data_IF_574237284379
#
_entry.id   IF_574237284379
#
_cell.length_a   1.000
_cell.length_b   1.000
_cell.length_c   1.000
_cell.angle_alpha   90.00
_cell.angle_beta   90.00
_cell.angle_gamma   90.00
#
_symmetry.space_group_name_H-M   'P 1'
#
loop_
_entity.id
_entity.type
_entity.pdbx_description
1 polymer ?
#
# COMPACT_ATOMS: atom_id res chain seq x y z
N UNK A 1 40.69 40.17 -18.87
CA UNK A 1 41.38 40.72 -17.35
C UNK A 1 40.10 40.14 -15.95
N UNK A 2 40.92 39.83 -14.89
CA UNK A 2 40.40 39.15 -13.68
C UNK A 2 39.70 40.41 -13.03
N UNK A 3 38.49 39.59 -12.06
CA UNK A 3 37.96 40.26 -11.03
C UNK A 3 37.84 38.97 -10.26
N UNK A 4 38.27 39.12 -8.85
CA UNK A 4 37.77 37.49 -7.84
C UNK A 4 37.48 38.55 -6.57
N UNK A 5 36.31 38.01 -6.43
CA UNK A 5 35.92 38.82 -4.84
C UNK A 5 36.27 37.47 -3.93
N UNK A 6 36.84 37.25 -2.99
CA UNK A 6 36.90 36.87 -2.02
C UNK A 6 36.31 37.46 -1.08
N UNK A 7 35.10 36.28 -0.33
CA UNK A 7 34.62 37.27 1.16
C UNK A 7 34.78 36.00 2.14
N UNK A 8 35.68 36.29 2.72
CA UNK A 8 35.82 36.05 4.04
C UNK A 8 35.44 36.49 4.98
N UNK A 9 34.57 35.75 5.90
CA UNK A 9 34.21 36.71 7.26
C UNK A 9 34.06 35.99 8.54
N UNK A 10 35.03 36.01 9.75
CA UNK A 10 35.61 35.05 10.90
C UNK A 10 35.10 35.41 11.89
N UNK A 11 34.99 35.14 13.08
CA UNK A 11 34.19 35.60 14.27
C UNK A 11 32.81 34.81 14.74
N UNK A 12 33.46 33.53 15.76
CA UNK A 12 33.29 33.43 16.96
C UNK A 12 32.94 34.40 18.09
N UNK A 13 32.00 33.77 18.67
CA UNK A 13 31.56 33.71 20.43
C UNK A 13 30.77 32.46 21.22
N UNK A 14 32.33 31.82 21.99
CA UNK A 14 31.72 30.72 22.80
C UNK A 14 31.07 31.39 23.75
N UNK A 15 29.94 30.37 24.48
CA UNK A 15 29.57 30.39 25.47
C UNK A 15 28.96 28.91 26.01
N UNK A 16 29.48 28.26 26.54
CA UNK A 16 29.43 26.83 27.48
C UNK A 16 28.01 27.69 28.31
N UNK A 17 26.90 26.36 29.11
CA UNK A 17 26.38 26.29 30.47
C UNK A 17 25.88 25.08 30.05
N UNK A 18 25.90 24.42 31.32
CA UNK A 18 25.92 23.21 31.52
C UNK A 18 24.18 22.63 31.62
N UNK A 19 24.46 21.05 31.81
CA UNK A 19 23.24 20.40 32.14
C UNK A 19 22.32 20.56 33.02
N UNK A 20 20.55 20.77 32.85
CA UNK A 20 19.92 20.44 33.09
C UNK A 20 18.97 19.84 33.42
N UNK A 21 18.53 19.01 34.73
CA UNK A 21 17.88 17.66 35.25
C UNK A 21 16.23 17.96 34.81
N UNK A 22 15.47 16.91 34.55
CA UNK A 22 14.65 16.67 35.02
C UNK A 22 13.36 17.68 35.95
N UNK A 23 12.56 17.44 34.66
CA UNK A 23 10.91 17.49 34.95
C UNK A 23 10.00 16.64 34.72
N UNK A 24 9.25 15.52 34.90
CA UNK A 24 8.11 14.84 33.80
C UNK A 24 7.13 16.27 33.58
N UNK A 25 6.75 16.04 32.69
CA UNK A 25 5.38 16.88 32.64
C UNK A 25 4.11 15.58 32.47
N UNK A 26 3.14 15.90 33.20
CA UNK A 26 1.87 15.08 33.47
C UNK A 26 0.91 14.60 31.75
N UNK A 27 0.49 13.39 32.08
CA UNK A 27 -0.63 12.83 31.22
C UNK A 27 -1.98 13.96 30.78
N UNK A 28 -1.86 14.50 29.57
CA UNK A 28 -3.23 14.96 29.44
C UNK A 28 -4.42 14.28 29.35
N UNK A 29 -5.23 15.18 30.29
CA UNK A 29 -6.86 14.76 30.12
C UNK A 29 -7.97 14.73 29.22
N UNK A 30 -8.24 13.83 28.92
CA UNK A 30 -9.37 13.19 28.09
C UNK A 30 -11.28 14.17 28.53
N UNK A 31 -10.72 15.11 27.82
CA UNK A 31 -12.17 15.91 27.97
C UNK A 31 -13.12 15.00 26.81
N UNK A 32 -14.31 14.70 27.37
CA UNK A 32 -15.48 14.35 26.93
C UNK A 32 -16.55 15.55 26.83
N UNK A 33 -17.02 16.18 25.37
CA UNK A 33 -17.68 16.90 24.53
C UNK A 33 -19.28 16.09 24.69
N UNK A 34 -20.11 16.63 25.16
CA UNK A 34 -21.58 15.75 24.82
C UNK A 34 -22.47 16.59 23.96
N UNK A 35 -22.82 16.61 22.91
CA UNK A 35 -24.54 17.20 22.55
C UNK A 35 -24.13 18.15 21.58
N UNK A 36 -24.35 17.95 20.13
CA UNK A 36 -25.32 18.93 19.35
C UNK A 36 -26.41 18.18 18.73
N UNK A 37 -26.97 18.51 18.99
CA UNK A 37 -28.91 18.18 18.29
C UNK A 37 -28.94 19.86 17.67
N UNK A 38 -28.96 20.15 16.33
CA UNK A 38 -28.92 21.70 15.80
C UNK A 38 -30.31 21.07 14.60
N UNK A 39 -31.32 21.33 15.03
CA UNK A 39 -32.66 21.58 14.41
C UNK A 39 -32.35 22.85 13.18
N UNK A 40 -32.70 22.09 11.80
CA UNK A 40 -32.54 23.29 10.57
C UNK A 40 -34.28 23.38 10.00
N UNK A 41 -34.69 24.32 10.43
CA UNK A 41 -35.80 24.35 9.44
C UNK A 41 -35.78 24.58 8.26
N UNK A 42 -36.37 24.02 7.00
CA UNK A 42 -36.51 23.98 5.55
C UNK A 42 -37.23 25.35 5.18
N UNK A 43 -37.15 26.43 5.23
CA UNK A 43 -37.92 27.40 4.16
C UNK A 43 -37.36 27.61 2.75
N UNK A 44 -38.03 26.70 1.68
CA UNK A 44 -38.09 27.12 0.17
C UNK A 44 -38.53 28.45 -0.07
N UNK A 45 -38.32 28.79 -1.47
CA UNK A 45 -38.42 29.77 -2.32
C UNK A 45 -38.88 29.06 -3.51
N UNK A 46 -40.25 29.18 -3.71
CA UNK A 46 -41.19 28.94 -5.28
C UNK A 46 -40.18 28.92 -6.26
N UNK A 47 -40.22 27.76 -7.15
CA UNK A 47 -39.91 27.85 -8.83
C UNK A 47 -40.69 26.99 -8.99
N UNK A 48 -41.63 27.52 -9.77
CA UNK A 48 -42.55 26.58 -10.95
C UNK A 48 -41.95 25.83 -12.29
N UNK A 49 -42.11 24.61 -12.79
CA UNK A 49 -41.87 23.87 -13.87
C UNK A 49 -43.37 22.60 -14.13
N UNK A 50 -43.54 22.79 -14.73
CA UNK A 50 -44.97 21.93 -15.46
C UNK A 50 -45.06 20.62 -15.64
N UNK A 51 -46.75 20.65 -15.07
CA UNK A 51 -46.95 19.07 -14.93
C UNK A 51 -46.74 18.06 -16.16
N UNK A 52 -45.75 16.88 -15.84
CA UNK A 52 -45.81 15.85 -16.62
C UNK A 52 -46.35 14.92 -15.63
N UNK A 53 -47.17 13.90 -16.95
CA UNK A 53 -48.30 13.52 -16.22
C UNK A 53 -47.75 12.18 -15.49
N UNK A 54 -47.93 11.80 -14.30
CA UNK A 54 -47.48 10.17 -13.50
C UNK A 54 -48.45 9.62 -13.97
N UNK A 55 -48.34 8.53 -14.45
CA UNK A 55 -49.10 7.30 -13.66
C UNK A 55 -48.36 6.36 -12.51
N UNK A 56 -49.80 5.46 -12.18
CA UNK A 56 -49.76 5.30 -10.65
C UNK A 56 -48.51 4.21 -10.56
N UNK A 57 -47.39 3.79 -9.55
CA UNK A 57 -46.64 2.73 -9.73
C UNK A 57 -47.34 1.90 -9.28
N UNK A 58 -47.49 0.54 -9.89
CA UNK A 58 -47.50 -0.91 -10.07
C UNK A 58 -47.10 -1.67 -8.72
N UNK A 59 -47.97 -2.36 -8.09
CA UNK A 59 -47.87 -2.92 -6.62
C UNK A 59 -46.87 -4.16 -7.17
N UNK A 60 -45.66 -4.29 -5.90
CA UNK A 60 -45.14 -6.14 -6.35
C UNK A 60 -45.72 -7.05 -5.57
N UNK A 61 -46.21 -8.36 -6.27
CA UNK A 61 -46.84 -9.25 -5.82
C UNK A 61 -45.61 -9.78 -4.01
N UNK A 62 -46.75 -9.91 -3.53
CA UNK A 62 -45.80 -10.96 -2.24
C UNK A 62 -45.31 -12.00 -2.48
N UNK A 63 -44.37 -12.71 -2.47
CA UNK A 63 -43.89 -13.86 -2.05
C UNK A 63 -44.01 -14.46 -0.94
N UNK A 64 -44.97 -15.55 -1.28
CA UNK A 64 -45.16 -16.66 -0.38
C UNK A 64 -43.86 -16.84 0.71
N UNK A 65 -44.43 -17.27 1.84
CA UNK A 65 -43.33 -17.99 2.60
C UNK A 65 -43.82 -19.09 2.27
N UNK A 66 -41.68 -19.86 2.16
CA UNK A 66 -41.70 -21.60 1.86
C UNK A 66 -41.00 -21.56 3.40
N UNK A 67 -42.06 -23.00 3.54
CA UNK A 67 -41.48 -23.84 4.54
C UNK A 67 -40.20 -24.19 5.28
N UNK A 68 -40.31 -24.31 6.35
CA UNK A 68 -39.10 -24.97 7.71
C UNK A 68 -38.87 -26.51 7.17
N UNK A 69 -38.05 -26.47 6.51
CA UNK A 69 -37.34 -27.80 6.62
C UNK A 69 -36.68 -28.30 7.92
N UNK A 70 -37.60 -28.76 8.98
CA UNK A 70 -37.35 -30.17 9.95
C UNK A 70 -36.79 -31.00 9.85
N UNK A 71 -35.34 -31.21 9.53
CA UNK A 71 -34.41 -32.43 9.37
C UNK A 71 -34.47 -33.04 10.79
N UNK A 72 -35.02 -34.45 10.94
CA UNK A 72 -34.93 -34.82 11.92
C UNK A 72 -33.51 -35.28 12.35
N UNK A 73 -33.08 -35.62 14.08
CA UNK A 73 -31.60 -35.60 14.29
C UNK A 73 -31.52 -36.73 14.24
N UNK A 74 -30.52 -37.48 13.91
CA UNK A 74 -30.32 -38.89 13.45
C UNK A 74 -30.10 -39.56 15.10
N UNK A 75 -31.07 -40.36 15.20
CA UNK A 75 -31.32 -41.46 16.56
C UNK A 75 -30.13 -42.12 16.83
N UNK A 76 -29.73 -41.82 18.34
CA UNK A 76 -28.71 -42.43 19.52
C UNK A 76 -28.44 -43.92 19.09
N UNK A 77 -27.65 -43.90 18.41
CA UNK A 77 -26.95 -45.79 18.52
C UNK A 77 -26.82 -46.05 19.99
N UNK A 78 -27.13 -47.12 20.67
CA UNK A 78 -27.03 -47.89 21.78
C UNK A 78 -25.64 -47.93 21.79
N UNK A 79 -25.02 -47.96 22.95
CA UNK A 79 -23.74 -47.95 23.56
C UNK A 79 -23.45 -49.85 23.24
N UNK A 80 -22.11 -49.60 22.08
CA UNK A 80 -21.66 -50.90 22.09
C UNK A 80 -20.53 -51.13 23.58
N UNK A 81 -20.86 -52.36 23.95
CA UNK A 81 -20.11 -52.67 25.42
C UNK A 81 -18.12 -52.56 25.10
N UNK A 82 -17.89 -51.94 26.34
CA UNK A 82 -16.54 -52.28 26.50
C UNK A 82 -15.26 -52.88 25.55
N UNK A 83 -14.72 -52.51 24.97
CA UNK A 83 -14.07 -53.88 24.75
C UNK A 83 -13.14 -54.43 26.06
N UNK A 84 -13.07 -55.60 25.73
CA UNK A 84 -12.18 -56.52 26.85
C UNK A 84 -10.91 -56.12 26.86
N UNK A 85 -10.68 -55.46 27.73
CA UNK A 85 -8.79 -55.71 28.29
C UNK A 85 -8.16 -56.60 27.62
N UNK A 86 -7.15 -56.59 26.49
CA UNK A 86 -6.69 -57.64 25.97
C UNK A 86 -5.03 -57.14 26.60
N UNK A 87 -4.59 -57.94 27.55
CA UNK A 87 -3.01 -57.67 27.52
C UNK A 87 -1.98 -57.70 26.02
N UNK A 88 -2.02 -56.52 25.88
CA UNK A 88 -0.84 -56.75 24.87
C UNK A 88 0.34 -57.46 25.03
N UNK A 89 0.90 -58.49 23.92
CA UNK A 89 2.04 -59.17 24.06
C UNK A 89 3.24 -58.09 24.27
N UNK A 90 4.47 -58.18 24.70
CA UNK A 90 5.21 -57.29 25.09
C UNK A 90 5.40 -56.94 23.76
N UNK A 91 5.71 -55.34 23.26
CA UNK A 91 5.97 -54.79 22.64
C UNK A 91 7.62 -54.68 22.22
N UNK A 92 7.87 -55.46 21.29
CA UNK A 92 9.59 -55.41 20.93
C UNK A 92 10.35 -54.16 21.18
N UNK A 93 11.39 -54.15 22.10
CA UNK A 93 11.98 -52.51 22.44
C UNK A 93 11.89 -51.51 21.39
N UNK A 94 11.15 -50.61 21.14
CA UNK A 94 11.97 -49.92 20.01
C UNK A 94 12.96 -49.36 20.02
N UNK A 95 13.89 -49.82 18.50
CA UNK A 95 14.85 -49.18 18.21
C UNK A 95 15.31 -48.20 18.68
N UNK A 96 15.93 -48.18 19.53
CA UNK A 96 16.25 -46.32 20.29
C UNK A 96 17.15 -45.25 18.78
N UNK A 97 16.43 -44.51 18.15
CA UNK A 97 17.05 -43.46 17.13
C UNK A 97 18.58 -43.18 17.98
N UNK A 98 19.34 -43.40 17.68
CA UNK A 98 20.79 -42.33 18.22
C UNK A 98 19.98 -40.98 18.05
N UNK A 99 19.99 -40.28 19.13
CA UNK A 99 19.91 -38.63 19.06
C UNK A 99 20.82 -38.41 18.55
N UNK A 100 20.33 -37.28 17.35
CA UNK A 100 20.93 -36.62 16.78
C UNK A 100 21.55 -35.62 17.71
N UNK A 101 23.17 -35.72 17.08
CA UNK A 101 23.67 -34.79 18.28
C UNK A 101 23.18 -33.09 18.03
N UNK A 102 22.84 -32.13 19.11
CA UNK A 102 22.31 -31.48 19.34
C UNK A 102 22.47 -30.39 18.03
N UNK A 103 21.37 -29.79 17.11
CA UNK A 103 22.57 -28.95 16.07
C UNK A 103 22.34 -27.88 16.88
N UNK A 104 23.62 -26.98 17.19
CA UNK A 104 23.71 -25.57 17.63
C UNK A 104 22.88 -24.75 16.80
N UNK A 105 21.81 -24.45 16.40
CA UNK A 105 21.15 -23.55 15.75
C UNK A 105 21.73 -22.20 15.67
N UNK A 106 22.15 -21.62 14.65
CA UNK A 106 22.57 -20.09 14.72
C UNK A 106 21.99 -19.45 14.00
N UNK A 107 21.75 -17.88 13.79
CA UNK A 107 21.22 -16.99 13.37
C UNK A 107 21.33 -17.50 11.58
N UNK A 108 20.15 -17.78 10.89
CA UNK A 108 19.78 -17.70 10.06
C UNK A 108 19.51 -19.69 9.66
N UNK A 109 19.27 -20.47 10.74
CA UNK A 109 19.30 -21.47 10.56
C UNK A 109 17.64 -22.05 10.54
N UNK A 110 17.40 -23.12 10.68
CA UNK A 110 15.77 -23.23 10.63
C UNK A 110 16.00 -23.55 12.08
N UNK A 111 14.46 -23.21 12.73
CA UNK A 111 14.49 -23.71 13.83
C UNK A 111 12.86 -24.09 13.65
N UNK A 112 12.00 -24.98 14.95
CA UNK A 112 10.79 -24.91 15.11
C UNK A 112 9.97 -24.24 16.29
N UNK A 113 11.36 -23.87 17.47
CA UNK A 113 11.05 -23.41 18.68
C UNK A 113 12.36 -22.40 18.87
N UNK A 114 11.84 -21.37 19.81
CA UNK A 114 13.48 -20.25 20.56
C UNK A 114 13.91 -21.09 21.05
N UNK A 115 13.98 -22.42 21.74
CA UNK A 115 14.57 -23.21 22.18
C UNK A 115 16.03 -23.89 21.31
N UNK A 116 15.88 -24.26 20.00
CA UNK A 116 16.90 -24.51 19.11
C UNK A 116 17.77 -23.95 19.20
N UNK A 117 17.39 -22.27 19.26
CA UNK A 117 18.34 -21.26 19.08
C UNK A 117 19.61 -20.61 20.01
N UNK A 118 20.24 -21.49 20.05
CA UNK A 118 21.32 -22.46 21.42
C UNK A 118 22.32 -20.93 21.01
N UNK A 119 21.91 -19.80 21.43
CA UNK A 119 22.78 -18.51 21.92
C UNK A 119 21.84 -17.42 22.85
N UNK A 120 22.24 -16.57 23.63
CA UNK A 120 21.55 -15.53 24.28
C UNK A 120 20.74 -14.80 23.91
N UNK A 121 19.51 -14.86 24.16
CA UNK A 121 18.17 -13.57 23.54
C UNK A 121 17.70 -14.73 22.27
N UNK A 122 18.57 -15.65 22.02
CA UNK A 122 17.77 -15.99 20.22
C UNK A 122 16.69 -16.70 20.51
N UNK A 123 15.76 -16.21 19.37
CA UNK A 123 14.07 -16.43 19.35
C UNK A 123 13.97 -17.04 17.75
N UNK A 124 13.24 -18.33 17.52
CA UNK A 124 12.71 -18.45 16.46
C UNK A 124 11.79 -17.26 15.53
N UNK A 125 12.31 -16.68 14.63
CA UNK A 125 11.41 -16.12 13.68
C UNK A 125 10.10 -17.57 12.73
N UNK A 126 9.01 -17.49 13.38
CA UNK A 126 7.67 -18.00 12.47
C UNK A 126 6.93 -17.17 11.69
N UNK A 127 6.24 -18.12 11.19
CA UNK A 127 5.33 -17.12 10.36
C UNK A 127 4.95 -17.52 8.89
N UNK A 128 4.14 -17.57 7.95
CA UNK A 128 3.80 -17.55 6.63
C UNK A 128 5.24 -17.49 5.67
N UNK A 129 5.81 -16.35 6.03
CA UNK A 129 6.89 -15.76 5.29
C UNK A 129 8.16 -16.60 5.79
N UNK A 130 8.55 -17.23 7.21
CA UNK A 130 9.52 -18.11 7.80
C UNK A 130 9.40 -19.30 7.10
N UNK A 131 9.36 -20.03 5.89
CA UNK A 131 9.19 -21.69 6.30
C UNK A 131 10.08 -22.55 6.72
N UNK A 132 10.07 -23.22 7.76
CA UNK A 132 10.38 -24.27 8.35
C UNK A 132 11.20 -22.94 9.84
N UNK A 133 10.85 -21.82 10.05
CA UNK A 133 11.30 -21.03 11.08
C UNK A 133 12.87 -20.59 10.84
N UNK A 134 13.02 -19.32 11.47
CA UNK A 134 14.46 -18.22 11.11
C UNK A 134 15.24 -18.32 12.55
N UNK A 135 16.31 -19.26 13.10
CA UNK A 135 17.08 -18.04 14.07
C UNK A 135 16.94 -17.12 14.05
N UNK A 136 16.63 -16.19 15.03
CA UNK A 136 17.57 -14.72 14.99
C UNK A 136 17.36 -14.05 16.31
N UNK A 137 17.64 -12.70 15.97
CA UNK A 137 17.85 -12.15 17.25
C UNK A 137 17.41 -10.60 17.44
N UNK A 138 17.12 -10.26 18.31
CA UNK A 138 16.56 -8.43 17.93
C UNK A 138 18.07 -7.78 17.86
N UNK A 139 17.94 -6.59 17.24
CA UNK A 139 19.24 -6.34 17.11
C UNK A 139 18.81 -4.31 16.76
N UNK A 140 19.57 -3.46 17.52
CA UNK A 140 19.49 -2.11 17.10
C UNK A 140 20.45 -1.41 15.79
N UNK A 141 21.45 -2.37 15.72
CA UNK A 141 22.12 -1.93 14.97
C UNK A 141 23.11 -2.93 14.65
N UNK A 142 23.80 -4.12 14.91
CA UNK A 142 24.97 -4.92 14.75
C UNK A 142 24.27 -6.24 15.37
N UNK A 143 24.39 -7.28 14.88
CA UNK A 143 24.30 -8.61 15.15
C UNK A 143 25.95 -9.72 15.62
N UNK A 144 26.12 -10.14 16.46
CA UNK A 144 26.88 -11.20 16.72
C UNK A 144 27.21 -12.33 15.18
N UNK A 145 28.17 -12.21 15.31
CA UNK A 145 29.02 -13.66 14.18
C UNK A 145 29.55 -14.60 15.11
N UNK A 146 29.74 -15.69 14.20
CA UNK A 146 30.16 -17.13 15.13
C UNK A 146 30.78 -17.43 13.99
N UNK A 147 32.23 -18.31 14.73
CA UNK A 147 33.17 -18.60 13.79
C UNK A 147 32.43 -19.57 13.21
N UNK A 148 32.85 -20.44 11.49
CA UNK A 148 32.52 -21.32 11.14
C UNK A 148 31.03 -20.97 10.78
N UNK A 149 30.56 -20.19 10.23
CA UNK A 149 29.12 -19.61 10.37
C UNK A 149 29.07 -18.18 9.81
N UNK A 150 28.00 -18.00 8.30
CA UNK A 150 27.96 -17.21 7.53
C UNK A 150 27.91 -15.71 8.91
N UNK A 151 28.59 -14.51 8.47
CA UNK A 151 27.88 -13.29 9.53
C UNK A 151 27.21 -13.17 8.69
N UNK A 152 26.93 -11.47 10.00
CA UNK A 152 25.16 -11.54 10.07
C UNK A 152 25.08 -10.19 9.98
N UNK A 153 23.60 -9.98 9.70
CA UNK A 153 23.36 -8.40 9.52
C UNK A 153 22.45 -8.11 9.91
N UNK A 154 22.01 -6.69 10.59
CA UNK A 154 20.86 -6.59 11.21
C UNK A 154 19.71 -5.53 10.21
N UNK A 155 18.77 -6.11 10.11
CA UNK A 155 17.56 -5.23 9.60
C UNK A 155 16.30 -5.27 9.68
N UNK A 156 15.45 -4.02 9.43
CA UNK A 156 14.12 -3.81 9.83
C UNK A 156 13.09 -4.99 9.13
N UNK A 157 12.56 -5.55 10.43
CA UNK A 157 11.23 -6.16 10.11
C UNK A 157 10.32 -5.31 9.20
N UNK A 158 8.54 -5.50 8.93
CA UNK A 158 7.89 -5.14 8.68
C UNK A 158 7.18 -3.91 9.49
N UNK A 159 7.79 -3.97 10.66
CA UNK A 159 7.24 -2.90 11.79
C UNK A 159 8.30 -2.13 11.93
N UNK A 160 9.15 -1.82 11.21
CA UNK A 160 10.71 -1.19 11.95
C UNK A 160 11.59 -2.02 13.10
N UNK A 161 10.98 -3.03 13.50
CA UNK A 161 12.00 -3.52 14.83
C UNK A 161 13.16 -4.35 14.03
N UNK A 162 14.42 -4.37 14.53
CA UNK A 162 15.62 -4.74 14.14
C UNK A 162 15.67 -6.71 13.97
N UNK A 163 15.86 -6.69 12.89
CA UNK A 163 16.34 -8.78 13.38
C UNK A 163 17.66 -9.44 12.55
N UNK A 164 18.10 -10.00 12.92
CA UNK A 164 19.62 -10.42 12.65
C UNK A 164 18.92 -11.66 11.79
N UNK A 165 19.71 -11.74 10.55
CA UNK A 165 19.80 -12.40 9.45
C UNK A 165 20.92 -12.94 8.63
N UNK A 166 21.51 -13.51 8.29
CA UNK A 166 22.32 -14.22 7.68
C UNK A 166 22.83 -13.91 6.54
N UNK A 167 23.98 -13.25 6.03
CA UNK A 167 24.70 -12.37 4.72
C UNK A 167 24.75 -13.73 3.39
N UNK A 168 24.74 -13.46 2.41
CA UNK A 168 24.78 -13.95 1.87
C UNK A 168 26.23 -13.78 0.26
N UNK A 169 26.76 -14.81 0.34
CA UNK A 169 27.96 -14.21 -0.74
C UNK A 169 27.59 -14.67 -2.47
N UNK A 170 26.94 -16.06 -2.22
CA UNK A 170 27.13 -16.42 -3.71
C UNK A 170 25.53 -16.98 -4.02
N UNK A 171 24.54 -15.92 -3.68
CA UNK A 171 22.97 -16.43 -3.91
C UNK A 171 22.51 -17.98 -3.51
N UNK A 172 23.44 -18.08 -2.76
CA UNK A 172 22.69 -19.85 -1.75
C UNK A 172 21.73 -19.52 -0.79
N UNK A 173 20.96 -19.10 -0.67
CA UNK A 173 20.39 -19.16 0.36
C UNK A 173 19.79 -20.45 0.56
N UNK A 174 18.48 -20.92 1.84
CA UNK A 174 18.23 -22.39 2.24
C UNK A 174 17.20 -22.39 1.08
N UNK A 175 16.56 -23.19 1.10
CA UNK A 175 15.20 -23.30 0.38
C UNK A 175 14.25 -22.34 1.00
N UNK A 176 13.32 -22.02 0.21
CA UNK A 176 12.10 -21.00 0.51
C UNK A 176 12.83 -19.60 1.05
N UNK A 177 14.40 -19.21 0.85
CA UNK A 177 14.63 -17.73 1.01
C UNK A 177 15.85 -17.39 -0.10
N UNK A 178 15.56 -15.97 -0.83
CA UNK A 178 16.57 -15.88 -1.50
C UNK A 178 17.66 -14.44 -1.21
N UNK A 179 18.52 -14.45 -1.81
CA UNK A 179 19.46 -13.59 -1.54
C UNK A 179 19.34 -11.92 -2.04
N UNK A 180 19.17 -11.43 -1.19
CA UNK A 180 18.76 -9.68 -1.65
C UNK A 180 19.29 -8.75 -0.52
N UNK A 181 19.24 -7.36 -1.70
CA UNK A 181 20.47 -6.40 -0.75
C UNK A 181 19.26 -6.25 0.17
N UNK A 182 19.50 -5.77 1.02
CA UNK A 182 19.36 -4.87 2.45
C UNK A 182 20.29 -3.68 3.02
N UNK A 183 19.53 -2.65 3.86
CA UNK A 183 20.16 -1.82 4.64
C UNK A 183 20.58 -2.41 5.99
N UNK A 184 21.41 -1.98 6.56
CA UNK A 184 21.52 -1.91 8.02
C UNK A 184 19.98 -1.05 8.40
N UNK A 185 19.11 -1.60 9.44
CA UNK A 185 18.32 -0.92 10.56
C UNK A 185 19.16 0.40 10.75
N UNK A 186 19.95 0.89 11.46
CA UNK A 186 20.62 2.21 11.76
C UNK A 186 21.62 3.06 10.93
N UNK A 187 21.55 2.95 9.47
CA UNK A 187 22.21 3.18 8.12
C UNK A 187 21.85 2.58 7.04
N UNK A 188 20.94 3.32 6.68
CA UNK A 188 20.34 2.91 5.15
C UNK A 188 21.85 2.75 4.41
N UNK A 189 22.88 3.28 4.35
CA UNK A 189 23.98 3.92 3.10
C UNK A 189 24.33 2.07 3.75
N UNK A 190 24.58 1.29 4.44
CA UNK A 190 24.89 0.12 4.52
C UNK A 190 24.55 -0.66 3.75
N UNK A 191 24.69 -1.26 2.62
CA UNK A 191 24.03 -2.30 2.08
C UNK A 191 25.00 -3.53 2.13
N UNK A 192 24.23 -4.91 2.34
CA UNK A 192 24.59 -6.60 2.00
C UNK A 192 23.69 -7.29 1.61
N UNK A 193 24.03 -8.25 0.87
CA UNK A 193 22.77 -9.33 0.51
C UNK A 193 22.80 -10.34 1.85
N UNK A 194 21.68 -10.51 2.07
CA UNK A 194 21.44 -11.29 2.63
C UNK A 194 20.16 -12.10 2.85
N UNK A 195 19.82 -13.50 3.43
CA UNK A 195 19.27 -14.47 3.08
C UNK A 195 18.11 -13.79 4.11
N UNK A 196 17.04 -14.03 3.19
CA UNK A 196 15.64 -13.49 3.71
C UNK A 196 14.83 -14.40 2.70
N UNK A 197 13.68 -14.77 3.62
CA UNK A 197 12.35 -15.45 2.61
C UNK A 197 11.79 -15.11 0.99
N UNK A 198 11.85 -15.83 0.57
CA UNK A 198 10.99 -15.71 -0.91
C UNK A 198 10.32 -14.96 -1.01
N UNK A 199 9.62 -13.31 -0.93
CA UNK A 199 8.60 -12.66 -1.61
C UNK A 199 8.04 -13.23 -2.60
N UNK A 200 7.12 -14.23 -2.49
CA UNK A 200 6.24 -14.72 -3.79
C UNK A 200 6.15 -16.07 -3.67
N UNK A 201 5.76 -16.92 -2.71
CA UNK A 201 5.65 -18.23 -2.72
C UNK A 201 4.49 -18.48 -1.95
N UNK A 202 4.25 -17.68 -1.28
CA UNK A 202 3.57 -18.10 -0.04
C UNK A 202 1.74 -17.08 0.64
N UNK A 203 1.66 -17.08 -1.12
CA UNK A 203 0.50 -15.97 -1.23
C UNK A 203 0.09 -15.07 0.12
N UNK A 204 1.20 -14.04 0.29
CA UNK A 204 1.05 -13.40 1.77
C UNK A 204 0.22 -11.84 1.30
N UNK A 205 -0.73 -11.76 1.72
CA UNK A 205 -1.13 -10.24 1.70
C UNK A 205 -0.36 -9.17 1.51
N UNK A 206 -0.08 -8.35 0.84
CA UNK A 206 0.60 -7.08 0.10
C UNK A 206 -0.17 -5.68 0.90
N UNK A 207 0.47 -5.12 1.23
CA UNK A 207 0.19 -3.45 1.51
C UNK A 207 -0.07 -2.69 0.18
N UNK A 208 -1.16 -2.49 -0.18
CA UNK A 208 -0.89 -1.80 -1.24
C UNK A 208 -1.78 -0.19 -1.13
N UNK A 209 -0.83 0.66 -1.34
CA UNK A 209 -1.02 2.42 -1.28
C UNK A 209 -1.74 3.14 -2.51
N UNK A 210 -3.24 3.10 -3.08
CA UNK A 210 -3.51 3.38 -3.87
C UNK A 210 -3.67 4.76 -4.04
N UNK A 211 -3.08 5.86 -4.69
CA UNK A 211 -3.29 7.19 -4.85
C UNK A 211 -3.92 7.96 -6.26
N UNK A 212 -5.23 8.45 -6.26
CA UNK A 212 -6.22 8.93 -7.11
C UNK A 212 -6.23 10.56 -7.36
N UNK A 213 -6.24 10.83 -8.68
CA UNK A 213 -7.33 11.97 -8.57
C UNK A 213 -8.55 12.26 -8.76
N UNK A 214 -9.71 13.53 -9.62
CA UNK A 214 -10.36 13.47 -9.44
C UNK A 214 -11.05 12.87 -10.38
N UNK A 215 -10.56 12.20 -11.20
CA UNK A 215 -11.08 11.24 -12.60
C UNK A 215 -11.47 9.83 -11.51
N UNK A 216 -10.36 9.28 -11.19
CA UNK A 216 -11.10 8.14 -9.83
C UNK A 216 -12.09 8.67 -8.76
N UNK A 217 -12.25 9.33 -8.78
CA UNK A 217 -13.19 10.12 -7.77
C UNK A 217 -14.37 10.10 -7.79
N UNK A 218 -14.99 9.04 -7.37
CA UNK A 218 -16.87 8.83 -7.69
C UNK A 218 -17.26 8.32 -8.65
N UNK A 219 -16.11 7.25 -9.51
CA UNK A 219 -16.30 6.65 -10.32
C UNK A 219 -16.15 4.99 -10.28
N UNK A 220 -16.86 4.53 -10.83
CA UNK A 220 -16.40 2.51 -11.13
C UNK A 220 -15.09 2.46 -10.96
N UNK A 221 -14.43 3.07 -11.86
CA UNK A 221 -12.69 2.75 -11.98
C UNK A 221 -12.53 2.63 -10.21
N UNK A 222 -12.24 3.53 -9.30
CA UNK A 222 -11.80 3.57 -8.10
C UNK A 222 -11.88 2.56 -7.21
N UNK A 223 -13.53 2.15 -7.58
CA UNK A 223 -13.61 1.06 -6.68
C UNK A 223 -13.49 -0.70 -7.14
N UNK A 224 -13.25 -0.85 -8.74
CA UNK A 224 -12.78 -1.56 -9.58
C UNK A 224 -11.32 -2.06 -8.94
N UNK A 225 -10.64 -1.11 -8.70
CA UNK A 225 -9.43 -0.82 -8.74
C UNK A 225 -9.21 -1.43 -6.90
N UNK A 226 -9.74 -0.83 -6.40
CA UNK A 226 -9.50 -1.55 -5.28
C UNK A 226 -10.26 -2.83 -4.93
N UNK A 227 -11.19 -3.43 -5.46
CA UNK A 227 -11.42 -4.75 -6.03
C UNK A 227 -10.23 -5.59 -6.07
N UNK A 228 -9.84 -5.09 -7.20
CA UNK A 228 -8.87 -6.27 -7.85
C UNK A 228 -7.65 -5.95 -7.06
N UNK A 229 -7.26 -4.75 -6.76
CA UNK A 229 -6.29 -4.63 -5.73
C UNK A 229 -6.83 -5.82 -4.09
N UNK A 230 -7.22 -5.56 -3.73
CA UNK A 230 -7.54 -6.70 -1.87
C UNK A 230 -7.79 -8.13 -2.95
N UNK A 231 -8.24 -8.39 -3.83
CA UNK A 231 -8.76 -9.65 -4.58
C UNK A 231 -8.09 -10.24 -5.80
N UNK A 232 -6.78 -9.62 -6.18
CA UNK A 232 -6.27 -9.78 -7.32
C UNK A 232 -6.55 -11.51 -8.25
N UNK A 233 -6.82 -12.83 -6.75
CA UNK A 233 -7.38 -13.98 -7.64
C UNK A 233 -8.65 -13.79 -8.19
N UNK A 234 -9.47 -13.08 -7.94
CA UNK A 234 -10.71 -12.73 -8.69
C UNK A 234 -11.15 -12.50 -9.78
N UNK A 235 -9.88 -11.30 -10.33
CA UNK A 235 -9.62 -10.68 -11.43
C UNK A 235 -8.61 -11.33 -12.40
N UNK A 236 -7.85 -11.77 -11.76
CA UNK A 236 -6.27 -12.73 -12.55
C UNK A 236 -6.24 -14.10 -12.42
N UNK A 237 -6.70 -14.74 -13.09
CA UNK A 237 -6.20 -16.08 -13.16
C UNK A 237 -4.67 -17.37 -12.84
N UNK A 238 -4.02 -15.82 -12.91
CA UNK A 238 -2.46 -16.52 -13.36
C UNK A 238 -2.05 -15.91 -11.42
N UNK A 239 -2.75 -14.89 -10.87
CA UNK A 239 -2.78 -14.64 -9.25
C UNK A 239 -2.48 -15.38 -8.16
N UNK A 240 -1.21 -15.91 -7.43
CA UNK A 240 -1.61 -16.69 -6.22
C UNK A 240 -2.07 -15.67 -4.58
N UNK A 241 -1.64 -14.46 -5.19
CA UNK A 241 -2.00 -13.59 -3.66
C UNK A 241 -3.45 -13.87 -3.48
N UNK A 242 -3.95 -13.61 -2.57
CA UNK A 242 -4.99 -13.13 -1.62
C UNK A 242 -5.03 -11.82 -0.56
N UNK A 243 -6.34 -11.47 -0.45
CA UNK A 243 -6.51 -10.28 0.75
C UNK A 243 -5.61 -9.84 1.00
N UNK A 244 -5.01 -8.27 0.04
CA UNK A 244 -4.19 -7.92 0.13
C UNK A 244 -4.41 -6.57 1.10
N UNK A 245 -3.56 -5.70 2.04
CA UNK A 245 -4.62 -4.66 2.59
C UNK A 245 -4.64 -3.49 1.60
N UNK A 246 -5.11 -2.81 1.20
CA UNK A 246 -5.22 -1.52 0.10
C UNK A 246 -5.36 -0.77 1.42
N UNK A 247 -4.70 0.32 1.11
CA UNK A 247 -5.27 2.00 1.54
C UNK A 247 -5.37 2.85 0.26
N UNK A 248 -6.65 3.18 0.02
CA UNK A 248 -6.39 4.27 -0.91
C UNK A 248 -7.08 5.69 -0.66
N UNK A 249 -6.79 6.49 -1.64
CA UNK A 249 -6.67 8.16 -1.59
C UNK A 249 -7.63 8.12 -2.99
N UNK A 250 -8.49 7.40 -3.28
CA UNK A 250 -8.80 7.76 -4.48
C UNK A 250 -10.24 7.94 -4.91
N UNK A 251 -11.19 7.71 -3.90
CA UNK A 251 -12.41 8.58 -3.18
C UNK A 251 -12.97 10.23 -3.19
N UNK A 252 -14.03 10.40 -3.46
CA UNK A 252 -14.21 11.87 -3.61
C UNK A 252 -14.13 12.56 -2.45
N UNK A 253 -14.10 12.04 -1.21
CA UNK A 253 -13.78 12.49 -0.03
C UNK A 253 -11.85 12.53 0.30
N UNK A 254 -11.11 12.09 -0.48
CA UNK A 254 -10.07 11.63 -0.15
C UNK A 254 -9.35 11.59 -1.71
N UNK A 255 -9.61 11.73 -2.92
CA UNK A 255 -8.79 12.04 -3.37
C UNK A 255 -7.81 13.25 -3.41
N UNK A 256 -6.56 13.48 -4.25
CA UNK A 256 -5.92 14.58 -4.68
C UNK A 256 -6.49 15.57 -5.65
N UNK A 257 -7.39 16.05 -5.76
CA UNK A 257 -8.20 16.80 -6.87
C UNK A 257 -7.15 17.64 -7.64
N UNK A 258 -6.22 18.07 -7.34
CA UNK A 258 -5.32 18.60 -8.34
C UNK A 258 -4.05 18.49 -7.68
N UNK A 259 -3.05 18.79 -8.60
CA UNK A 259 -1.97 19.22 -8.44
C UNK A 259 -1.94 20.69 -8.34
N UNK A 260 -2.11 20.98 -6.68
CA UNK A 260 -2.56 22.26 -6.37
C UNK A 260 -1.50 23.66 -7.07
N UNK A 261 -0.42 23.45 -7.29
CA UNK A 261 0.30 24.72 -7.66
C UNK A 261 0.81 24.07 -9.28
N UNK A 262 0.99 25.06 -9.91
CA UNK A 262 1.36 25.07 -11.33
C UNK A 262 2.88 25.00 -11.47
N UNK A 263 3.37 26.00 -10.07
CA UNK A 263 4.83 25.79 -10.31
C UNK A 263 5.22 26.06 -8.36
N UNK A 264 6.47 26.37 -7.90
CA UNK A 264 6.90 26.43 -6.84
C UNK A 264 7.81 25.02 -5.93
N UNK A 265 8.06 24.86 -4.77
CA UNK A 265 8.81 24.14 -4.10
C UNK A 265 8.13 23.86 -2.85
N UNK A 266 6.87 23.80 -2.33
CA UNK A 266 5.81 23.32 -1.28
C UNK A 266 5.32 21.76 -1.75
N UNK A 267 5.86 21.29 -0.48
CA UNK A 267 5.74 19.98 -0.66
C UNK A 267 4.46 19.03 -0.13
N UNK A 268 3.57 20.52 0.05
CA UNK A 268 2.09 20.04 0.23
C UNK A 268 1.23 20.16 -0.77
N UNK A 269 1.79 19.88 -1.97
CA UNK A 269 1.16 20.53 -3.58
C UNK A 269 0.03 19.13 -4.02
N UNK A 270 0.31 18.43 -3.20
CA UNK A 270 -1.08 17.46 -3.53
C UNK A 270 -2.28 17.85 -2.61
N UNK A 271 -2.36 18.76 -1.42
CA UNK A 271 -3.29 18.90 -0.88
C UNK A 271 -3.43 20.91 -0.67
N UNK A 272 -2.55 21.70 -1.46
CA UNK A 272 -2.89 22.99 -1.63
C UNK A 272 -4.19 23.86 -2.19
N UNK A 273 -4.97 23.16 -2.85
CA UNK A 273 -5.64 23.41 -3.95
C UNK A 273 -7.15 24.77 -3.61
N UNK A 274 -6.67 25.70 -3.69
CA UNK A 274 -7.02 27.07 -3.26
C UNK A 274 -8.34 27.35 -4.06
N UNK A 275 -8.68 26.75 -4.91
CA UNK A 275 -10.25 27.02 -5.72
C UNK A 275 -10.79 25.26 -6.11
N UNK A 276 -11.47 24.99 -5.98
CA UNK A 276 -12.69 24.20 -6.03
C UNK A 276 -13.91 24.29 -7.35
N UNK A 277 -13.21 23.89 -8.21
CA UNK A 277 -14.03 24.09 -9.73
C UNK A 277 -15.68 23.76 -8.72
N UNK A 278 -16.95 25.07 -8.78
CA UNK A 278 -18.33 24.03 -8.27
C UNK A 278 -19.11 24.26 -9.29
N UNK A 279 -18.95 22.95 -10.74
CA UNK A 279 -20.08 23.20 -11.33
C UNK A 279 -20.03 21.59 -12.23
N UNK A 280 -20.46 20.75 -11.23
CA UNK A 280 -21.37 20.56 -10.17
C UNK A 280 -21.84 19.03 -9.98
N UNK A 281 -21.93 18.81 -8.94
CA UNK A 281 -21.47 18.82 -7.67
C UNK A 281 -20.41 18.01 -6.82
N UNK A 282 -19.18 19.07 -6.67
CA UNK A 282 -18.44 18.27 -5.06
C UNK A 282 -17.98 19.56 -4.19
N UNK A 283 -18.57 19.02 -2.72
CA UNK A 283 -18.77 19.84 -1.47
C UNK A 283 -17.55 19.69 -0.67
N UNK A 284 -16.15 18.94 -1.31
CA UNK A 284 -15.72 18.74 -0.07
C UNK A 284 -14.20 19.46 -0.56
N UNK A 285 -14.21 20.31 0.77
CA UNK A 285 -12.62 21.00 1.01
C UNK A 285 -11.71 19.72 0.99
N UNK A 286 -10.90 20.35 -0.14
CA UNK A 286 -9.17 19.57 0.25
C UNK A 286 -8.84 19.32 1.15
N UNK A 287 -8.66 20.29 2.14
CA UNK A 287 -8.05 20.43 3.50
C UNK A 287 -8.78 19.93 4.46
N UNK A 288 -10.14 18.56 4.21
CA UNK A 288 -10.77 17.79 4.86
C UNK A 288 -10.48 16.22 4.05
N UNK A 289 -9.85 16.09 3.26
CA UNK A 289 -9.66 14.79 2.80
C UNK A 289 -8.57 14.08 2.94
N UNK A 290 -9.33 12.76 3.38
CA UNK A 290 -8.40 11.91 4.28
C UNK A 290 -6.72 11.95 3.67
N UNK A 291 -6.47 11.74 2.55
CA UNK A 291 -5.34 11.94 2.40
C UNK A 291 -4.41 13.35 2.64
N UNK A 292 -5.00 14.15 2.88
CA UNK A 292 -4.32 15.81 3.32
C UNK A 292 -4.47 15.60 5.00
N UNK A 293 -5.39 14.91 5.93
CA UNK A 293 -5.53 14.82 7.59
C UNK A 293 -4.18 14.86 8.22
N UNK A 294 -3.94 15.11 8.60
CA UNK A 294 -2.44 15.01 9.82
C UNK A 294 -0.99 15.69 9.11
N UNK A 295 -1.19 16.12 8.57
CA UNK A 295 0.07 17.55 8.19
C UNK A 295 0.06 18.68 7.98
N UNK A 296 0.68 19.35 9.14
CA UNK A 296 0.90 20.20 10.21
C UNK A 296 2.12 20.84 9.24
N UNK A 297 2.80 20.11 8.63
CA UNK A 297 4.31 20.60 8.59
C UNK A 297 4.93 20.85 7.15
N UNK A 298 5.50 21.57 6.67
CA UNK A 298 6.31 22.11 5.49
C UNK A 298 6.88 20.59 5.07
N UNK A 299 7.95 20.15 5.88
CA UNK A 299 8.91 19.59 5.79
C UNK A 299 8.90 18.46 5.14
N UNK A 300 7.49 17.60 5.46
CA UNK A 300 6.99 16.35 4.60
C UNK A 300 6.45 16.31 3.53
N UNK A 301 6.39 15.67 2.37
CA UNK A 301 5.79 15.45 1.42
C UNK A 301 4.25 14.79 1.72
N UNK A 302 3.09 14.91 1.42
CA UNK A 302 1.92 14.14 2.34
C UNK A 302 2.14 12.50 1.75
N UNK A 303 2.60 12.52 0.06
CA UNK A 303 3.06 11.21 0.05
C UNK A 303 3.74 10.16 0.81
N UNK A 304 4.90 10.97 1.01
CA UNK A 304 5.89 10.59 2.27
C UNK A 304 5.32 9.95 3.55
N UNK A 305 4.45 10.98 4.11
CA UNK A 305 3.19 10.59 5.21
C UNK A 305 2.41 9.59 5.09
N UNK A 306 1.79 9.32 4.00
CA UNK A 306 0.95 8.28 3.80
C UNK A 306 2.31 7.09 3.89
N UNK A 307 3.20 6.96 2.92
CA UNK A 307 3.96 5.92 2.96
C UNK A 307 4.42 5.49 4.40
N UNK A 308 4.90 6.59 5.12
CA UNK A 308 5.17 6.13 6.42
C UNK A 308 4.36 5.95 7.79
N UNK A 309 3.70 6.16 7.32
CA UNK A 309 2.00 5.27 7.89
C UNK A 309 1.81 4.18 7.86
N UNK A 310 1.75 3.54 6.33
CA UNK A 310 1.10 2.63 5.82
C UNK A 310 2.01 1.32 5.33
N UNK A 311 3.44 1.90 5.58
CA UNK A 311 4.31 0.65 4.68
C UNK A 311 4.13 -0.16 3.80
N UNK A 312 3.77 0.57 2.39
CA UNK A 312 3.24 -0.19 1.40
C UNK A 312 4.35 -0.70 0.74
N UNK A 313 4.48 -1.92 -0.28
CA UNK A 313 4.82 -2.85 -1.00
C UNK A 313 4.74 -2.72 -2.18
N UNK A 314 2.96 -2.20 -2.96
CA UNK A 314 3.37 -1.92 -4.25
C UNK A 314 2.02 -0.63 -3.84
N UNK A 315 2.35 -0.05 -5.06
CA UNK A 315 1.70 1.51 -5.45
C UNK A 315 1.27 1.63 -6.81
N UNK A 316 -0.05 1.82 -6.38
CA UNK A 316 -0.99 2.48 -7.90
C UNK A 316 -1.18 4.04 -7.56
N UNK A 317 -0.32 4.65 -8.27
CA UNK A 317 -0.85 5.81 -8.79
C UNK A 317 -1.07 6.53 -10.19
N UNK A 318 -2.53 7.07 -9.90
CA UNK A 318 -3.10 7.41 -11.11
C UNK A 318 -3.27 8.99 -10.60
N UNK A 319 -2.68 9.69 -11.53
CA UNK A 319 -2.34 10.82 -11.21
C UNK A 319 -1.81 11.50 -12.39
N UNK A 320 -1.63 13.40 -12.92
CA UNK A 320 -1.27 13.71 -13.73
C UNK A 320 -2.59 14.11 -14.84
N UNK A 321 -3.91 13.92 -14.16
CA UNK A 321 -4.89 14.66 -14.83
C UNK A 321 -5.56 16.13 -14.97
N UNK A 322 -4.90 16.59 -13.61
CA UNK A 322 -5.53 17.77 -13.46
C UNK A 322 -4.33 18.66 -13.91
N UNK A 323 -2.92 17.88 -14.40
CA UNK A 323 -1.76 18.59 -14.67
C UNK A 323 -1.50 18.63 -15.99
N UNK A 324 -2.74 18.28 -16.94
CA UNK A 324 -2.77 18.86 -18.25
C UNK A 324 -2.65 20.21 -18.88
N UNK A 325 -1.85 20.74 -19.40
CA UNK A 325 -1.19 21.88 -19.79
C UNK A 325 -0.17 22.41 -18.56
N UNK A 326 0.26 21.93 -17.54
CA UNK A 326 0.94 22.01 -16.77
C UNK A 326 2.76 21.58 -17.43
N UNK A 327 3.41 22.59 -17.22
CA UNK A 327 4.85 22.40 -17.40
C UNK A 327 5.88 21.39 -17.76
N UNK A 328 6.32 20.77 -18.69
CA UNK A 328 6.96 19.66 -18.58
C UNK A 328 8.02 19.64 -17.10
N UNK A 329 9.21 20.39 -17.22
CA UNK A 329 9.91 20.57 -16.23
C UNK A 329 9.49 20.23 -14.72
N UNK A 330 8.00 20.93 -14.27
CA UNK A 330 6.96 21.29 -13.01
C UNK A 330 7.08 19.61 -13.14
N UNK A 331 6.04 18.78 -14.24
CA UNK A 331 5.82 17.37 -13.87
C UNK A 331 6.56 16.54 -13.59
N UNK A 332 8.21 16.56 -14.72
CA UNK A 332 9.36 15.67 -13.82
C UNK A 332 9.45 15.78 -12.65
N UNK A 333 9.60 16.91 -12.32
CA UNK A 333 9.92 17.70 -10.99
C UNK A 333 8.87 16.91 -9.85
N UNK A 334 8.05 16.43 -9.99
CA UNK A 334 6.75 16.43 -9.04
C UNK A 334 6.79 14.98 -8.99
N UNK A 335 7.01 14.17 -10.31
CA UNK A 335 7.06 12.78 -10.42
C UNK A 335 8.24 12.19 -9.62
N UNK A 336 9.42 12.84 -10.16
CA UNK A 336 10.86 12.46 -9.31
C UNK A 336 10.63 12.11 -7.67
N UNK A 337 9.85 13.72 -7.22
CA UNK A 337 9.98 13.45 -6.10
C UNK A 337 9.44 12.35 -5.43
N UNK A 338 8.03 12.20 -5.98
CA UNK A 338 7.08 10.93 -5.31
C UNK A 338 8.61 9.67 -5.30
N UNK A 339 8.58 9.66 -6.55
CA UNK A 339 9.44 8.12 -6.96
C UNK A 339 10.80 8.31 -5.36
N UNK A 340 11.33 9.32 -4.91
CA UNK A 340 12.43 9.23 -3.94
C UNK A 340 12.11 9.02 -2.74
N UNK A 341 10.35 9.17 -2.47
CA UNK A 341 9.93 8.60 -1.16
C UNK A 341 9.81 7.11 -1.26
N UNK A 342 9.05 6.41 -3.03
CA UNK A 342 9.03 5.12 -2.71
C UNK A 342 10.14 4.16 -2.00
N UNK A 343 9.68 3.38 -0.73
CA UNK A 343 11.00 2.27 -0.93
C UNK A 343 11.61 1.36 -1.71
N UNK A 344 12.77 1.08 -1.87
CA UNK A 344 13.70 0.88 -2.79
C UNK A 344 13.09 -0.72 -2.76
N UNK A 345 12.78 -1.50 -4.02
CA UNK A 345 12.42 -2.75 -4.08
C UNK A 345 10.70 -2.62 -4.15
N UNK A 346 9.76 -1.48 -4.17
CA UNK A 346 8.69 -1.77 -4.37
C UNK A 346 8.03 -2.15 -5.31
N UNK A 347 6.72 -2.71 -6.02
CA UNK A 347 6.18 -2.32 -7.09
C UNK A 347 5.51 -1.01 -6.86
N UNK A 348 5.48 -0.67 -8.83
CA UNK A 348 4.70 0.58 -8.74
C UNK A 348 4.42 0.35 -10.18
N UNK A 349 2.85 0.96 -10.15
CA UNK A 349 2.00 1.13 -11.51
C UNK A 349 1.37 2.17 -11.44
N UNK A 350 1.74 3.33 -12.91
CA UNK A 350 1.47 4.73 -13.11
C UNK A 350 0.57 4.28 -14.09
N UNK A 351 -0.98 5.02 -13.48
CA UNK A 351 -2.38 4.77 -14.53
C UNK A 351 -2.10 6.05 -15.05
N UNK A 352 -1.89 6.43 -16.41
CA UNK A 352 -1.84 7.58 -17.10
C UNK A 352 -3.56 8.09 -17.01
N UNK A 353 -3.68 9.37 -17.49
CA UNK A 353 -4.70 9.91 -17.39
C UNK A 353 -6.00 9.36 -18.63
N UNK A 354 -7.15 9.42 -18.66
CA UNK A 354 -8.08 8.83 -19.27
C UNK A 354 -8.95 9.87 -19.79
N UNK A 355 -8.34 11.12 -20.89
CA UNK A 355 -9.06 12.03 -21.13
C UNK A 355 -9.56 12.26 -22.52
N UNK A 356 -11.00 13.07 -22.57
CA UNK A 356 -11.27 12.85 -24.06
C UNK A 356 -11.13 13.89 -24.79
N UNK A 357 -11.84 13.94 -26.40
CA UNK A 357 -10.84 14.51 -27.50
C UNK A 357 -10.53 16.22 -27.19
N UNK A 358 -10.57 16.89 -25.87
CA UNK A 358 -10.38 18.11 -26.10
C UNK A 358 -8.87 18.73 -25.56
N UNK A 359 -8.15 17.61 -25.14
CA UNK A 359 -6.92 17.61 -24.53
C UNK A 359 -6.08 16.32 -25.16
N UNK A 360 -5.93 15.68 -26.27
CA UNK A 360 -5.53 14.85 -26.57
C UNK A 360 -4.01 15.26 -27.07
N UNK A 361 -3.42 16.37 -26.84
CA UNK A 361 -2.09 16.29 -26.98
C UNK A 361 -1.48 16.46 -25.57
N UNK A 362 -2.23 16.95 -25.00
CA UNK A 362 -1.78 17.41 -23.92
C UNK A 362 -1.96 16.16 -22.75
N UNK A 363 -3.31 14.99 -23.23
CA UNK A 363 -2.89 14.08 -22.30
C UNK A 363 -1.12 13.01 -22.74
N UNK A 364 -1.02 13.29 -24.37
CA UNK A 364 -0.08 12.42 -25.09
C UNK A 364 1.38 12.81 -23.97
N UNK A 365 1.46 14.19 -24.18
CA UNK A 365 2.64 15.10 -23.66
C UNK A 365 2.64 14.35 -22.11
N UNK A 366 1.52 14.45 -21.20
CA UNK A 366 2.17 13.69 -19.68
C UNK A 366 1.76 12.47 -20.22
N UNK A 367 1.75 11.81 -20.53
CA UNK A 367 1.89 10.08 -20.40
C UNK A 367 3.62 10.17 -20.90
N UNK A 368 4.26 10.79 -22.02
CA UNK A 368 5.19 11.03 -22.43
C UNK A 368 6.24 11.26 -21.67
N UNK A 369 5.72 12.46 -20.92
CA UNK A 369 6.79 13.00 -20.07
C UNK A 369 7.03 12.26 -18.45
N UNK A 370 5.87 11.38 -18.15
CA UNK A 370 5.42 10.47 -16.75
C UNK A 370 6.30 9.10 -17.66
N UNK A 371 6.46 8.25 -18.37
CA UNK A 371 6.84 7.62 -19.18
C UNK A 371 8.67 8.03 -19.16
N UNK A 372 8.94 8.86 -19.49
CA UNK A 372 10.71 9.45 -19.58
C UNK A 372 10.86 9.20 -18.22
N UNK A 373 10.32 10.54 -17.80
CA UNK A 373 10.46 10.46 -15.62
C UNK A 373 10.77 8.84 -14.77
N UNK A 374 9.92 8.02 -15.03
CA UNK A 374 9.87 6.59 -14.77
C UNK A 374 10.91 5.74 -15.10
N UNK A 375 11.39 5.93 -16.81
CA UNK A 375 12.37 5.07 -17.42
C UNK A 375 14.03 5.43 -17.08
N UNK A 376 14.37 6.72 -16.22
CA UNK A 376 15.39 7.38 -15.86
C UNK A 376 15.54 6.95 -13.80
N UNK A 377 14.66 6.28 -13.46
CA UNK A 377 14.56 5.71 -12.18
C UNK A 377 14.78 4.10 -12.34
N UNK A 378 15.97 3.78 -12.19
CA UNK A 378 16.39 2.43 -11.95
C UNK A 378 16.23 1.78 -10.57
N UNK A 379 15.87 2.84 -9.15
CA UNK A 379 16.09 2.17 -7.75
C UNK A 379 14.42 1.89 -7.52
N UNK A 380 13.43 2.17 -8.22
CA UNK A 380 12.02 0.89 -8.38
C UNK A 380 11.58 0.84 -10.05
N UNK A 381 11.13 -0.38 -9.78
CA UNK A 381 10.20 -0.60 -11.38
C UNK A 381 9.09 -0.27 -11.38
N UNK A 382 8.64 0.54 -11.71
CA UNK A 382 7.04 1.81 -12.03
C UNK A 382 6.73 0.99 -13.79
N UNK A 383 5.59 0.35 -13.78
CA UNK A 383 5.04 0.37 -14.77
C UNK A 383 4.09 1.39 -15.34
N UNK A 384 4.09 1.81 -16.34
CA UNK A 384 3.16 3.09 -17.27
C UNK A 384 1.83 2.07 -17.79
N UNK A 385 0.59 2.28 -17.12
CA UNK A 385 -0.72 1.88 -17.43
C UNK A 385 -1.38 2.62 -18.13
N UNK A 386 -1.18 3.05 -19.38
CA UNK A 386 -1.96 3.37 -20.57
C UNK A 386 -3.05 2.75 -21.08
N UNK A 387 -4.53 3.57 -21.34
CA UNK A 387 -5.52 2.36 -21.76
C UNK A 387 -6.69 3.23 -22.38
N UNK A 388 -6.01 4.67 -23.01
CA UNK A 388 -6.97 5.31 -23.61
C UNK A 388 -7.39 4.87 -25.06
N UNK A 389 -5.96 4.81 -26.23
CA UNK A 389 -6.21 4.11 -27.00
C UNK A 389 -6.87 2.77 -27.22
N UNK A 390 -6.78 2.17 -26.49
CA UNK A 390 -7.76 0.61 -26.51
C UNK A 390 -9.29 1.30 -26.25
N UNK A 391 -9.94 2.01 -25.12
CA UNK A 391 -10.92 2.65 -24.93
C UNK A 391 -11.68 3.22 -26.26
N UNK A 392 -10.86 4.01 -26.92
CA UNK A 392 -11.28 4.44 -28.07
C UNK A 392 -11.52 3.17 -29.34
N UNK A 393 -11.27 2.49 -29.35
CA UNK A 393 -11.38 1.25 -30.23
C UNK A 393 -12.70 0.29 -29.78
N UNK A 394 -13.42 0.68 -28.27
CA UNK A 394 -14.59 -0.21 -28.26
C UNK A 394 -15.72 0.47 -28.09
N UNK A 395 -16.73 -0.45 -28.63
CA UNK A 395 -18.12 0.66 -28.99
C UNK A 395 -18.94 0.33 -27.72
N UNK A 396 -18.64 -0.19 -26.83
CA UNK A 396 -19.64 -0.50 -25.58
C UNK A 396 -20.37 0.27 -24.61
N UNK A 397 -19.67 1.64 -25.17
CA UNK A 397 -19.92 2.73 -24.10
C UNK A 397 -20.22 3.73 -25.52
N UNK A 398 -22.02 4.40 -25.43
CA UNK A 398 -22.32 5.66 -26.26
C UNK A 398 -21.39 7.23 -26.00
N UNK A 399 -20.74 7.68 -24.80
CA UNK A 399 -19.66 7.98 -24.58
C UNK A 399 -19.00 7.80 -23.28
N UNK A 400 -17.41 8.41 -23.52
CA UNK A 400 -17.17 7.74 -22.31
C UNK A 400 -16.88 8.83 -21.20
N UNK A 401 -17.43 10.28 -21.75
CA UNK A 401 -16.80 11.69 -21.27
C UNK A 401 -18.12 11.85 -21.00
N UNK A 402 -18.13 12.47 -19.88
CA UNK A 402 -19.23 13.58 -19.23
C UNK A 402 -19.30 14.74 -20.58
N UNK A 403 -20.22 15.56 -20.21
CA UNK A 403 -20.25 16.54 -21.07
C UNK A 403 -18.96 17.55 -20.93
N UNK A 404 -18.59 17.63 -19.94
CA UNK A 404 -17.15 18.40 -19.91
C UNK A 404 -16.02 18.18 -20.77
N UNK A 405 -15.81 16.97 -21.19
CA UNK A 405 -14.66 16.51 -21.91
C UNK A 405 -13.71 16.03 -20.66
N UNK A 406 -13.63 15.88 -19.30
CA UNK A 406 -12.69 15.58 -18.77
C UNK A 406 -13.28 14.42 -17.83
N UNK A 407 -14.31 14.89 -17.11
CA UNK A 407 -14.73 13.50 -16.60
C UNK A 407 -15.13 12.22 -17.02
N UNK A 408 -15.44 10.96 -16.47
CA UNK A 408 -16.26 9.69 -17.08
C UNK A 408 -17.38 9.75 -16.91
N UNK A 409 -17.92 8.99 -17.70
CA UNK A 409 -19.25 8.88 -17.50
C UNK A 409 -19.14 7.10 -16.49
N UNK A 410 -20.34 6.93 -16.03
CA UNK A 410 -20.19 5.25 -15.56
C UNK A 410 -19.56 4.24 -16.40
N UNK A 411 -20.06 4.57 -17.23
CA UNK A 411 -19.60 3.33 -18.58
C UNK A 411 -18.21 3.32 -19.00
N UNK A 412 -17.77 4.88 -19.28
CA UNK A 412 -16.53 4.99 -20.19
C UNK A 412 -15.62 4.69 -18.31
N UNK A 413 -16.31 4.81 -17.20
CA UNK A 413 -15.00 4.45 -15.82
C UNK A 413 -14.78 3.15 -16.19
N UNK A 414 -15.72 2.36 -15.93
CA UNK A 414 -16.55 0.68 -15.99
C UNK A 414 -15.36 0.01 -17.02
N UNK A 415 -15.31 0.88 -18.27
CA UNK A 415 -14.64 0.30 -19.62
C UNK A 415 -12.75 0.67 -18.93
N UNK A 416 -12.84 1.60 -18.46
CA UNK A 416 -11.24 2.25 -18.22
C UNK A 416 -10.56 1.09 -17.29
N UNK A 417 -11.39 1.11 -16.07
CA UNK A 417 -11.25 0.32 -14.70
C UNK A 417 -11.02 -1.50 -15.70
N UNK A 418 -11.50 -1.87 -16.59
CA UNK A 418 -11.33 -3.11 -16.91
C UNK A 418 -10.29 -3.05 -17.69
N UNK A 419 -9.89 -2.08 -18.52
CA UNK A 419 -8.45 -2.38 -19.51
C UNK A 419 -7.60 -2.02 -18.23
N UNK A 420 -7.15 -1.34 -17.39
CA UNK A 420 -6.40 -1.08 -16.38
C UNK A 420 -6.43 -2.14 -15.65
N UNK A 421 -6.99 -3.08 -15.13
CA UNK A 421 -7.35 -4.19 -15.00
C UNK A 421 -6.45 -5.74 -15.37
N UNK A 422 -6.92 -5.78 -16.71
CA UNK A 422 -6.16 -6.48 -17.67
C UNK A 422 -4.81 -6.25 -17.77
N UNK A 423 -4.40 -5.07 -18.05
CA UNK A 423 -2.82 -4.64 -18.08
C UNK A 423 -2.14 -4.49 -16.52
N UNK A 424 -2.62 -4.68 -15.40
CA UNK A 424 -2.19 -4.89 -13.79
C UNK A 424 -2.00 -6.82 -13.74
N UNK A 425 -3.32 -7.14 -14.38
CA UNK A 425 -3.25 -8.91 -14.51
C UNK A 425 -1.64 -9.06 -15.22
N UNK A 426 -1.60 -8.53 -16.39
CA UNK A 426 -0.67 -8.78 -17.26
C UNK A 426 1.19 -9.04 -16.43
N UNK A 427 0.78 -7.94 -16.04
CA UNK A 427 2.33 -7.25 -15.26
C UNK A 427 3.22 -8.54 -14.04
N UNK A 428 1.94 -9.76 -14.15
CA UNK A 428 2.86 -10.58 -13.15
C UNK A 428 2.87 -10.00 -11.76
N UNK A 429 3.29 -9.11 -11.54
CA UNK A 429 3.04 -8.65 -9.81
C UNK A 429 2.20 -8.27 -8.55
N UNK A 430 1.13 -8.79 -9.22
CA UNK A 430 -0.21 -8.89 -8.50
C UNK A 430 -0.04 -9.78 -7.48
#
# INVERSE_FOLDING_TARGET
MRYTILLTLCCVFLLSCGPTTSTREPLGELIFLPGWEGYIEHTSPDASTPQETSSPPEEPPQREASLQDTTPLPERQPAEPSPQERTLPDVPEEPVIPEQPPRSQWIGEPCVSDAECDYTGGYCLKGADYKDGHCSLDCTSTCPDKTDKPYTFCIADRQGKGHCVSQCRTDVCRDGYQCVSRSRLSDATRLRNVCVPKTGDTGTSKVVLYIGDSQSSGTQFASLMVDVLRNPGQHCTQTKTSGNTVYSYAKVSSAARHWSQKSGTSKDWLCKASKIYTNGTATSNTTGAALCTGITSSNQSIFAARIARHTPSIFLIQLGGNSVGFAKNYVKARVTDMLEQIPTGSVCFWVTPSYGSKSESGRKDMETWIAETLATYQRIRCTVLTSFDEMKAQTTCTSFNTSDGVHMTSCGSKLWGGLITKKLCQAKTL
#
